data_IF_922953362699
#
_entry.id   IF_922953362699
#
_cell.length_a   1.000
_cell.length_b   1.000
_cell.length_c   1.000
_cell.angle_alpha   90.00
_cell.angle_beta   90.00
_cell.angle_gamma   90.00
#
_symmetry.space_group_name_H-M   'P 1'
#
loop_
_entity.id
_entity.type
_entity.pdbx_description
1 polymer ?
#
# COMPACT_ATOMS: atom_id res chain seq x y z
N UNK A 1 61.29 50.12 34.94
CA UNK A 1 60.13 49.28 34.41
C UNK A 1 59.81 48.46 33.59
N UNK A 2 59.44 47.23 33.77
CA UNK A 2 59.80 46.53 32.53
C UNK A 2 58.56 45.65 32.43
N UNK A 3 57.39 45.25 31.81
CA UNK A 3 56.42 44.29 31.66
C UNK A 3 55.73 43.84 30.43
N UNK A 4 56.48 43.01 29.93
CA UNK A 4 55.22 41.85 29.25
C UNK A 4 56.18 40.34 29.57
N UNK A 5 55.56 39.69 29.46
CA UNK A 5 55.97 37.83 29.21
C UNK A 5 54.36 37.44 28.56
N UNK A 6 54.35 37.27 27.45
CA UNK A 6 53.24 36.18 27.11
C UNK A 6 53.06 34.94 27.69
N UNK A 7 52.64 34.47 28.01
CA UNK A 7 52.00 32.61 28.00
C UNK A 7 51.21 32.62 27.52
N UNK A 8 51.70 31.22 27.00
CA UNK A 8 51.32 30.50 26.02
C UNK A 8 50.61 29.51 26.87
N UNK A 9 49.07 28.68 26.48
CA UNK A 9 48.50 27.22 26.18
C UNK A 9 48.26 26.74 27.69
N UNK A 10 46.63 26.67 27.68
CA UNK A 10 46.68 25.18 27.38
C UNK A 10 44.74 25.46 27.92
N UNK A 11 43.68 25.02 26.80
CA UNK A 11 42.42 25.23 26.91
C UNK A 11 41.87 23.76 26.79
N UNK A 12 41.29 22.92 27.42
CA UNK A 12 41.35 21.35 27.25
C UNK A 12 40.08 21.24 26.55
N UNK A 13 40.25 20.41 25.72
CA UNK A 13 39.13 19.99 24.95
C UNK A 13 38.48 18.85 25.74
N UNK A 14 36.87 19.53 25.91
CA UNK A 14 36.08 19.30 26.67
C UNK A 14 35.02 19.35 26.11
N UNK A 15 33.88 18.41 25.69
CA UNK A 15 32.84 18.83 25.39
C UNK A 15 32.03 19.67 24.15
N UNK A 16 32.57 19.12 23.49
CA UNK A 16 31.76 18.71 21.73
C UNK A 16 31.43 17.53 21.52
N UNK A 17 30.70 17.04 22.79
CA UNK A 17 29.99 15.81 22.48
C UNK A 17 28.63 15.85 23.00
N UNK A 18 27.75 16.98 22.89
CA UNK A 18 26.09 16.81 23.55
C UNK A 18 25.54 17.77 22.09
N UNK A 19 25.95 17.33 21.39
CA UNK A 19 25.23 17.71 19.83
C UNK A 19 24.68 16.52 18.63
N UNK A 20 24.72 15.41 18.86
CA UNK A 20 24.19 13.62 18.34
C UNK A 20 22.37 13.43 19.19
N UNK A 21 21.40 14.04 20.13
CA UNK A 21 20.63 12.96 19.72
C UNK A 21 19.55 13.59 19.84
N UNK A 22 19.29 14.21 19.29
CA UNK A 22 17.68 14.27 18.43
C UNK A 22 17.56 14.59 17.05
N UNK A 23 18.20 13.64 16.35
CA UNK A 23 17.50 12.84 15.55
C UNK A 23 16.88 12.30 15.47
N UNK A 24 15.43 13.02 16.03
CA UNK A 24 14.34 12.38 16.38
C UNK A 24 13.99 11.45 14.89
N UNK A 25 14.10 10.42 15.07
CA UNK A 25 13.32 9.51 13.91
C UNK A 25 12.13 9.72 14.04
N UNK A 26 11.31 10.58 12.82
CA UNK A 26 10.09 10.48 12.19
C UNK A 26 9.80 9.06 12.14
N UNK A 27 9.53 8.31 12.93
CA UNK A 27 8.88 7.42 12.81
C UNK A 27 7.46 7.01 11.80
N UNK A 28 7.65 7.78 10.83
CA UNK A 28 6.62 7.16 10.39
C UNK A 28 6.09 5.77 10.38
N UNK A 29 4.99 5.52 11.31
CA UNK A 29 4.01 4.86 11.39
C UNK A 29 3.91 4.03 9.98
N UNK A 30 4.83 2.52 9.48
CA UNK A 30 4.92 1.46 8.51
C UNK A 30 3.04 1.18 8.72
N UNK A 31 2.45 1.57 7.54
CA UNK A 31 0.70 1.09 7.52
C UNK A 31 0.83 0.04 7.18
N UNK A 32 0.27 -1.53 7.91
CA UNK A 32 0.52 -3.14 7.50
C UNK A 32 -0.74 -2.31 6.04
N UNK A 33 -0.76 -3.93 5.26
CA UNK A 33 -0.97 -4.18 4.02
C UNK A 33 -2.72 -4.00 4.25
N UNK A 34 -3.30 -4.53 4.95
CA UNK A 34 -4.61 -4.50 5.49
C UNK A 34 -5.34 -2.95 5.97
N UNK A 35 -4.63 -2.04 6.69
CA UNK A 35 -4.45 -0.77 6.97
C UNK A 35 -4.70 -0.03 5.70
N UNK A 36 -3.86 -0.25 4.59
CA UNK A 36 -3.98 0.22 3.29
C UNK A 36 -4.90 0.10 2.27
N UNK A 37 -5.61 -0.89 2.28
CA UNK A 37 -6.30 -1.43 1.80
C UNK A 37 -7.76 -0.86 2.45
N UNK A 38 -7.68 -0.80 3.31
CA UNK A 38 -9.00 -0.26 4.06
C UNK A 38 -8.82 1.50 4.13
N UNK A 39 -8.00 2.14 4.18
CA UNK A 39 -7.97 3.36 3.48
C UNK A 39 -8.20 3.76 2.29
N UNK A 40 -7.63 2.95 1.42
CA UNK A 40 -7.72 3.09 -0.28
C UNK A 40 -9.23 2.70 -0.41
N UNK A 41 -10.37 2.25 0.20
CA UNK A 41 -11.55 1.68 0.54
C UNK A 41 -12.36 2.55 0.77
N UNK A 42 -12.34 3.49 2.33
CA UNK A 42 -12.89 4.58 2.40
C UNK A 42 -12.20 5.68 0.98
N UNK A 43 -11.12 6.25 0.80
CA UNK A 43 -11.20 7.21 -0.35
C UNK A 43 -11.44 7.13 -1.20
N UNK A 44 -11.61 5.70 -2.03
CA UNK A 44 -13.10 5.31 -2.65
C UNK A 44 -13.97 6.29 -2.26
N UNK A 45 -15.02 5.77 -1.73
CA UNK A 45 -15.97 5.78 -1.49
C UNK A 45 -16.35 7.67 -0.55
N UNK A 46 -14.85 7.99 -0.40
CA UNK A 46 -15.39 9.46 -0.77
C UNK A 46 -14.86 10.36 -2.23
N UNK A 47 -14.72 9.88 -3.45
CA UNK A 47 -14.46 9.88 -4.26
C UNK A 47 -13.13 10.45 -4.50
N UNK A 48 -12.09 10.29 -3.12
CA UNK A 48 -10.92 10.94 -3.62
C UNK A 48 -10.50 10.05 -4.11
N UNK A 49 -10.06 10.12 -5.81
CA UNK A 49 -9.40 8.99 -6.36
C UNK A 49 -7.66 9.82 -6.07
N UNK A 50 -7.36 10.95 -5.89
CA UNK A 50 -5.77 11.16 -5.60
C UNK A 50 -5.24 9.64 -4.48
N UNK A 51 -6.44 10.08 -3.18
CA UNK A 51 -5.61 9.34 -2.17
C UNK A 51 -5.78 8.12 -2.50
N UNK A 52 -6.19 7.27 -3.30
CA UNK A 52 -6.54 6.35 -4.17
C UNK A 52 -5.49 5.60 -4.35
N UNK A 53 -4.66 6.25 -5.45
CA UNK A 53 -3.63 6.12 -5.93
C UNK A 53 -2.49 6.46 -5.16
N UNK A 54 -2.28 7.20 -4.70
CA UNK A 54 -1.35 6.93 -3.45
C UNK A 54 -1.04 6.05 -2.64
N UNK A 55 -2.46 5.43 -1.62
CA UNK A 55 -2.68 4.50 -0.98
C UNK A 55 -2.52 2.67 -1.80
N UNK A 56 -2.63 3.01 -2.85
CA UNK A 56 -2.46 1.57 -3.20
C UNK A 56 -1.14 1.13 -4.09
N UNK A 57 -0.37 2.57 -4.76
CA UNK A 57 0.70 2.24 -4.86
C UNK A 57 1.67 1.93 -4.15
N UNK A 58 1.47 2.67 -2.49
CA UNK A 58 2.24 2.11 -1.95
C UNK A 58 1.62 1.03 -1.07
N UNK A 59 0.63 0.14 -0.92
CA UNK A 59 0.29 -0.96 -1.02
C UNK A 59 1.23 -1.67 -1.64
N UNK A 60 1.33 -1.86 -3.07
CA UNK A 60 1.91 -2.20 -4.39
C UNK A 60 3.61 -2.09 -4.21
N UNK A 61 3.97 -1.05 -3.77
CA UNK A 61 5.36 -1.29 -3.70
C UNK A 61 5.97 -1.97 -1.95
N UNK A 62 5.20 -2.09 -1.02
CA UNK A 62 5.77 -2.64 0.09
C UNK A 62 5.29 -4.13 -0.03
N UNK A 63 3.99 -4.37 -0.47
CA UNK A 63 3.85 -6.02 -0.45
C UNK A 63 3.58 -6.73 -1.64
N UNK A 64 3.95 -6.33 -2.82
CA UNK A 64 3.84 -6.82 -3.81
C UNK A 64 4.34 -8.01 -3.87
N UNK A 65 5.64 -7.76 -3.40
CA UNK A 65 7.05 -8.97 -3.66
C UNK A 65 5.98 -9.64 -3.36
N UNK A 66 6.11 -10.08 -1.42
CA UNK A 66 5.15 -11.08 -0.45
C UNK A 66 3.92 -11.81 -0.76
N UNK A 67 3.13 -10.55 -1.95
CA UNK A 67 1.61 -10.84 -2.09
C UNK A 67 1.97 -12.30 -3.12
N UNK A 68 2.84 -11.73 -4.40
CA UNK A 68 3.21 -12.57 -5.03
C UNK A 68 3.88 -14.16 -4.63
N UNK A 69 4.54 -13.78 -3.84
CA UNK A 69 4.71 -14.74 -3.20
C UNK A 69 3.74 -16.21 -2.58
N UNK A 70 3.13 -15.19 -1.59
CA UNK A 70 1.67 -16.62 -0.92
C UNK A 70 0.50 -16.67 -1.91
N UNK A 71 0.72 -15.61 -3.02
CA UNK A 71 0.02 -16.60 -4.78
C UNK A 71 0.32 -17.48 -5.09
N UNK A 72 1.65 -18.00 -5.07
CA UNK A 72 2.85 -18.76 -5.98
C UNK A 72 2.90 -19.80 -5.25
N UNK A 73 3.05 -19.46 -4.05
CA UNK A 73 3.29 -20.76 -2.88
C UNK A 73 2.54 -21.93 -2.30
N UNK A 74 1.41 -21.03 -1.95
CA UNK A 74 0.75 -21.31 -1.54
C UNK A 74 -0.29 -22.36 -1.85
N UNK A 75 -0.59 -23.97 -1.78
CA UNK A 75 -0.62 -24.99 -2.07
C UNK A 75 -2.03 -25.54 -1.58
N UNK A 76 -2.75 -24.80 -0.86
CA UNK A 76 -4.04 -24.56 0.30
C UNK A 76 -5.32 -23.94 -0.55
N UNK A 77 -6.31 -24.46 -0.79
CA UNK A 77 -7.41 -23.63 -0.86
C UNK A 77 -7.22 -22.79 -0.48
N UNK A 78 -6.90 -21.19 -0.53
CA UNK A 78 -7.83 -20.09 0.42
C UNK A 78 -9.37 -20.49 0.51
N UNK A 79 -10.33 -20.42 1.86
CA UNK A 79 -11.38 -20.01 2.33
C UNK A 79 -11.25 -18.95 3.06
N UNK A 80 -12.42 -18.62 4.09
CA UNK A 80 -12.30 -17.64 4.65
C UNK A 80 -11.52 -18.24 6.24
N UNK A 81 -11.90 -19.31 6.15
CA UNK A 81 -11.07 -19.92 7.95
C UNK A 81 -9.77 -19.52 7.38
N UNK A 82 -9.45 -19.68 6.72
CA UNK A 82 -7.88 -19.48 6.11
C UNK A 82 -7.24 -17.99 5.35
N UNK A 83 -8.35 -17.14 5.29
CA UNK A 83 -7.57 -15.73 4.47
C UNK A 83 -7.09 -14.71 5.45
N UNK A 84 -6.93 -14.80 6.35
CA UNK A 84 -5.87 -13.91 7.72
C UNK A 84 -4.82 -14.30 6.75
N UNK A 85 -4.46 -15.58 6.85
CA UNK A 85 -3.06 -16.07 6.61
C UNK A 85 -2.08 -15.74 5.24
N UNK A 86 -2.86 -14.63 4.29
CA UNK A 86 -2.59 -14.38 3.15
C UNK A 86 -2.73 -12.51 3.54
N UNK A 87 -2.58 -11.92 4.33
CA UNK A 87 -2.64 -10.39 4.54
C UNK A 87 -1.96 -9.67 3.13
N UNK A 88 -1.04 -9.79 2.51
CA UNK A 88 -0.51 -9.20 1.55
C UNK A 88 -1.00 -9.30 -0.01
N UNK A 89 -1.66 -11.16 -0.11
CA UNK A 89 -2.38 -10.98 -1.45
C UNK A 89 -3.51 -10.04 -1.09
N UNK A 90 -4.47 -10.12 0.03
CA UNK A 90 -5.31 -9.93 0.14
C UNK A 90 -5.55 -8.92 -0.03
N UNK A 91 -4.32 -8.07 0.52
CA UNK A 91 -4.47 -6.16 0.36
C UNK A 91 -4.27 -6.11 -0.80
N UNK A 92 -3.42 -6.28 -1.62
CA UNK A 92 -2.50 -5.81 -2.89
C UNK A 92 -3.65 -6.38 -4.24
N UNK A 93 -4.23 -7.51 -3.85
CA UNK A 93 -5.62 -7.54 -4.81
C UNK A 93 -6.78 -7.16 -4.36
N UNK A 94 -7.06 -6.56 -2.74
CA UNK A 94 -8.44 -5.62 -3.01
C UNK A 94 -7.56 -4.26 -3.39
N UNK A 95 -6.46 -3.72 -3.27
CA UNK A 95 -6.11 -2.49 -4.07
C UNK A 95 -5.90 -2.26 -5.28
N UNK A 96 -5.70 -3.42 -6.26
CA UNK A 96 -6.19 -3.30 -7.56
C UNK A 96 -7.43 -3.28 -7.71
N UNK A 97 -8.44 -4.03 -7.22
CA UNK A 97 -9.70 -3.82 -7.51
C UNK A 97 -10.14 -2.01 -7.36
N UNK A 98 -10.06 -1.28 -6.68
CA UNK A 98 -9.95 -0.73 -6.07
C UNK A 98 -9.22 0.63 -6.77
N UNK A 99 -8.41 0.50 -6.90
CA UNK A 99 -7.63 1.39 -8.40
C UNK A 99 -8.21 1.23 -9.51
N UNK A 100 -9.20 0.26 -9.85
CA UNK A 100 -9.23 0.07 -11.37
C UNK A 100 -10.84 0.41 -11.15
N UNK A 101 -11.47 0.31 -9.77
CA UNK A 101 -13.32 0.77 -10.27
C UNK A 101 -12.72 3.00 -9.83
N UNK A 102 -11.80 2.90 -9.28
CA UNK A 102 -11.52 4.80 -8.76
C UNK A 102 -11.12 5.24 -10.62
N UNK A 103 -10.07 4.46 -11.47
CA UNK A 103 -9.72 5.06 -12.87
C UNK A 103 -11.11 4.47 -13.52
N UNK A 104 -12.31 3.47 -13.55
CA UNK A 104 -13.48 3.61 -13.96
C UNK A 104 -13.82 5.05 -13.60
N UNK A 105 -14.27 5.18 -12.54
CA UNK A 105 -15.17 6.53 -12.21
C UNK A 105 -14.21 8.08 -13.35
N UNK A 106 -13.11 7.77 -12.93
CA UNK A 106 -12.21 8.99 -13.73
C UNK A 106 -12.73 9.39 -14.86
N UNK A 107 -12.90 7.92 -15.56
CA UNK A 107 -13.84 7.64 -17.25
C UNK A 107 -12.43 7.24 -18.02
N UNK A 108 -11.07 6.64 -16.97
CA UNK A 108 -10.00 6.55 -17.64
C UNK A 108 -10.18 4.85 -17.72
N UNK A 109 -11.12 4.33 -19.26
CA UNK A 109 -11.31 2.73 -19.21
C UNK A 109 -10.38 2.24 -19.40
N UNK A 110 -9.55 2.38 -20.26
CA UNK A 110 -8.56 1.30 -20.61
C UNK A 110 -7.60 1.11 -19.53
N UNK A 111 -6.92 2.14 -18.58
CA UNK A 111 -6.11 1.87 -17.96
C UNK A 111 -7.16 0.92 -16.30
N UNK A 112 -8.57 0.96 -16.29
CA UNK A 112 -9.54 0.57 -15.37
C UNK A 112 -9.33 -0.73 -16.02
N UNK A 113 -9.60 -1.23 -17.29
CA UNK A 113 -9.63 -2.72 -17.88
C UNK A 113 -8.29 -2.93 -17.36
N UNK A 114 -6.78 -2.44 -17.70
CA UNK A 114 -5.79 -3.37 -17.73
C UNK A 114 -5.62 -3.05 -15.94
N UNK A 115 -5.97 -3.03 -14.75
CA UNK A 115 -5.91 -2.87 -13.62
C UNK A 115 -6.47 -4.22 -13.34
N UNK A 116 -7.78 -4.43 -13.81
CA UNK A 116 -8.47 -5.56 -13.86
C UNK A 116 -8.23 -6.61 -13.89
N UNK A 117 -7.62 -7.06 -15.18
CA UNK A 117 -7.06 -7.88 -15.84
C UNK A 117 -5.76 -8.45 -15.07
N UNK A 118 -4.60 -7.58 -14.28
CA UNK A 118 -3.29 -7.80 -13.82
C UNK A 118 -4.39 -8.37 -12.73
N UNK A 119 -5.02 -8.00 -11.76
CA UNK A 119 -5.71 -8.69 -10.92
C UNK A 119 -6.27 -9.73 -10.74
N UNK A 120 -7.03 -10.32 -12.19
CA UNK A 120 -7.41 -11.82 -12.36
C UNK A 120 -6.65 -12.41 -12.58
N UNK A 121 -5.28 -12.00 -13.46
CA UNK A 121 -3.95 -12.53 -13.99
C UNK A 121 -2.99 -12.99 -13.02
N UNK A 122 -3.09 -12.23 -11.64
CA UNK A 122 -1.50 -12.37 -11.05
C UNK A 122 -2.18 -12.39 -9.56
N UNK A 123 -3.18 -12.17 -9.40
CA UNK A 123 -4.15 -12.71 -7.65
C UNK A 123 -5.42 -13.30 -7.67
N UNK A 124 -5.49 -14.37 -8.39
CA UNK A 124 -6.55 -15.04 -8.28
C UNK A 124 -7.56 -15.32 -7.64
N UNK A 125 -6.71 -15.54 -6.08
CA UNK A 125 -6.89 -16.20 -5.01
C UNK A 125 -7.24 -15.38 -3.89
N UNK A 126 -6.59 -14.07 -4.06
CA UNK A 126 -7.17 -12.78 -3.04
C UNK A 126 -8.45 -13.07 -2.49
N UNK A 127 -8.48 -12.82 -1.37
CA UNK A 127 -10.29 -12.73 -0.60
C UNK A 127 -9.99 -11.33 0.00
N UNK A 128 -11.06 -10.81 0.42
CA UNK A 128 -11.24 -9.70 1.15
C UNK A 128 -12.45 -10.04 2.43
N UNK A 129 -11.90 -9.37 3.62
CA UNK A 129 -13.11 -9.50 4.26
C UNK A 129 -12.99 -8.34 5.14
N UNK A 130 -14.22 -7.69 5.52
CA UNK A 130 -14.34 -5.90 6.11
C UNK A 130 -15.03 -6.52 7.89
N UNK A 131 -15.29 -5.29 8.21
CA UNK A 131 -15.17 -5.72 9.96
C UNK A 131 -16.71 -5.75 9.86
N UNK A 132 -17.83 -5.86 9.08
CA UNK A 132 -19.37 -6.09 8.45
C UNK A 132 -19.28 -7.62 8.25
N UNK A 133 -18.57 -8.70 8.22
CA UNK A 133 -18.26 -9.70 7.76
C UNK A 133 -18.55 -10.02 6.45
N UNK A 134 -18.62 -8.99 5.60
CA UNK A 134 -18.47 -8.62 4.20
C UNK A 134 -17.55 -10.17 3.29
N UNK A 135 -17.73 -10.93 2.92
CA UNK A 135 -16.59 -11.79 2.63
C UNK A 135 -16.82 -12.13 0.75
N UNK A 136 -15.80 -11.69 0.17
CA UNK A 136 -15.69 -11.84 -1.63
C UNK A 136 -14.43 -11.75 -1.86
N UNK A 137 -14.40 -12.04 -3.03
CA UNK A 137 -12.89 -12.04 -4.05
C UNK A 137 -13.03 -11.18 -4.80
N UNK A 138 -12.12 -10.36 -4.91
CA UNK A 138 -11.64 -9.54 -5.89
C UNK A 138 -11.19 -9.16 -6.99
N UNK A 139 -11.00 -10.69 -7.47
CA UNK A 139 -10.65 -11.34 -8.77
C UNK A 139 -11.70 -11.56 -9.65
N UNK A 140 -12.73 -11.99 -8.81
CA UNK A 140 -14.58 -12.06 -8.90
C UNK A 140 -14.95 -11.36 -9.51
N UNK A 141 -15.03 -10.27 -8.49
CA UNK A 141 -15.62 -8.86 -9.09
C UNK A 141 -15.40 -7.96 -9.86
N UNK A 142 -13.62 -8.08 -10.29
CA UNK A 142 -13.01 -7.85 -11.07
C UNK A 142 -13.54 -7.91 -12.43
N UNK A 143 -13.62 -9.39 -12.14
CA UNK A 143 -14.30 -10.25 -13.80
C UNK A 143 -15.64 -9.94 -14.36
N UNK A 144 -16.53 -9.24 -12.97
CA UNK A 144 -17.83 -8.45 -13.36
C UNK A 144 -17.69 -7.08 -13.36
N UNK A 145 -16.80 -6.48 -13.41
CA UNK A 145 -16.70 -4.95 -14.27
C UNK A 145 -15.94 -4.98 -14.80
N UNK A 146 -15.01 -5.43 -15.45
CA UNK A 146 -14.85 -6.02 -16.65
C UNK A 146 -15.59 -6.49 -17.83
N UNK A 147 -16.58 -7.28 -17.68
CA UNK A 147 -17.77 -7.73 -18.84
C UNK A 147 -18.68 -6.55 -18.95
N UNK A 148 -19.05 -5.75 -17.63
CA UNK A 148 -20.04 -3.98 -17.69
C UNK A 148 -19.36 -3.69 -18.44
N UNK A 149 -18.19 -3.03 -18.27
CA UNK A 149 -16.97 -1.83 -19.23
C UNK A 149 -17.11 -2.35 -20.82
N UNK A 150 -17.13 -3.51 -20.95
CA UNK A 150 -17.01 -4.35 -22.58
C UNK A 150 -18.82 -4.07 -23.02
N UNK A 151 -19.64 -4.52 -22.36
CA UNK A 151 -20.82 -4.12 -22.94
C UNK A 151 -21.22 -3.13 -22.63
N UNK A 152 -20.73 -1.45 -22.49
CA UNK A 152 -20.89 -0.31 -22.42
C UNK A 152 -20.16 0.63 -23.26
N UNK A 153 -18.85 -0.35 -23.97
CA UNK A 153 -18.57 0.19 -25.51
C UNK A 153 -19.58 -0.32 -26.63
N UNK A 154 -20.26 -1.03 -26.48
CA UNK A 154 -21.23 -1.51 -27.82
C UNK A 154 -22.35 -0.93 -28.01
N UNK A 155 -22.95 0.05 -27.23
CA UNK A 155 -23.83 1.09 -27.10
C UNK A 155 -23.41 2.32 -26.98
#
# INVERSE_FOLDING_TARGET
MLGQKRRILSVPAVACLLACLFLGQAQGKELEPTELSTKAWVALKAGNHKEVSVLTEQCFKEFGEEAEKQQSENKEQITRDNASDFPELNSVGTCLFILGQSLAEQGDKELSEAVFAKLIENYPDCHCENKQGYYWKPAKAANKKLAELSENKTK
#
